data_IF_875963847278
#
_entry.id   IF_875963847278
#
_cell.length_a   1.000
_cell.length_b   1.000
_cell.length_c   1.000
_cell.angle_alpha   90.00
_cell.angle_beta   90.00
_cell.angle_gamma   90.00
#
_symmetry.space_group_name_H-M   'P 1'
#
loop_
_entity.id
_entity.type
_entity.pdbx_description
1 polymer ?
#
# COMPACT_ATOMS: atom_id res chain seq x y z
N UNK A 1 -0.09 -21.16 2.48
CA UNK A 1 1.51 -20.18 3.65
C UNK A 1 0.60 -19.97 4.84
N UNK A 2 1.78 -20.76 6.00
CA UNK A 2 1.86 -20.20 7.42
C UNK A 2 1.93 -18.37 7.47
N UNK A 3 1.16 -18.47 8.55
CA UNK A 3 1.35 -16.87 9.24
C UNK A 3 2.66 -16.33 9.73
N UNK A 4 3.76 -17.46 10.26
CA UNK A 4 4.88 -16.68 10.43
C UNK A 4 5.46 -16.69 8.98
N UNK A 5 5.74 -17.39 8.65
CA UNK A 5 6.39 -17.90 6.90
C UNK A 5 5.81 -16.29 6.35
N UNK A 6 4.67 -16.05 5.81
CA UNK A 6 4.20 -14.72 4.69
C UNK A 6 4.69 -14.14 5.61
N UNK A 7 4.79 -13.61 6.85
CA UNK A 7 5.74 -12.45 7.70
C UNK A 7 7.24 -12.47 6.81
N UNK A 8 8.00 -13.72 7.44
CA UNK A 8 9.55 -13.75 6.97
C UNK A 8 9.69 -13.79 6.09
N UNK A 9 8.87 -14.29 5.10
CA UNK A 9 9.25 -14.62 3.53
C UNK A 9 9.02 -13.32 2.44
N UNK A 10 8.23 -12.45 2.94
CA UNK A 10 7.33 -11.10 2.03
C UNK A 10 8.34 -10.58 2.03
N UNK A 11 8.67 -9.93 0.84
CA UNK A 11 10.18 -8.92 0.38
C UNK A 11 8.97 -7.72 -0.57
N UNK A 12 9.80 -6.65 -0.51
CA UNK A 12 9.59 -5.60 -1.22
C UNK A 12 9.94 -5.94 -2.74
N UNK A 13 9.06 -6.56 -3.74
CA UNK A 13 9.54 -7.04 -5.27
C UNK A 13 9.48 -5.37 -6.27
N UNK A 14 10.58 -5.31 -7.21
CA UNK A 14 10.49 -3.77 -7.75
C UNK A 14 10.71 -4.51 -9.14
N UNK A 15 10.82 -5.79 -9.85
CA UNK A 15 10.89 -6.33 -11.24
C UNK A 15 10.01 -7.35 -11.22
N UNK A 16 8.72 -7.26 -12.12
CA UNK A 16 7.67 -8.26 -12.15
C UNK A 16 7.82 -8.79 -13.93
N UNK A 17 6.92 -9.60 -14.02
CA UNK A 17 7.05 -10.31 -14.99
C UNK A 17 5.55 -9.73 -16.07
N UNK A 18 5.48 -9.85 -17.55
CA UNK A 18 4.80 -9.23 -18.24
C UNK A 18 3.68 -9.55 -18.36
N UNK A 19 3.22 -10.83 -17.39
CA UNK A 19 1.80 -11.14 -16.61
C UNK A 19 0.93 -10.28 -16.33
N UNK A 20 -0.14 -10.31 -16.66
CA UNK A 20 -1.30 -8.98 -16.00
C UNK A 20 -1.57 -9.87 -14.61
N UNK A 21 -1.51 -8.72 -13.74
CA UNK A 21 -2.55 -9.22 -12.08
C UNK A 21 -3.79 -9.22 -12.98
N UNK A 22 -4.39 -10.36 -12.32
CA UNK A 22 -6.16 -10.02 -12.75
C UNK A 22 -7.13 -9.50 -11.91
N UNK A 23 -8.33 -9.16 -12.13
CA UNK A 23 -9.28 -8.40 -11.51
C UNK A 23 -9.55 -9.21 -9.70
N UNK A 24 -9.77 -10.79 -10.51
CA UNK A 24 -9.71 -11.64 -9.61
C UNK A 24 -8.83 -11.86 -8.41
N UNK A 25 -8.03 -12.24 -8.64
CA UNK A 25 -6.57 -11.93 -7.94
C UNK A 25 -6.41 -10.80 -6.84
N UNK A 26 -6.94 -9.93 -7.13
CA UNK A 26 -6.75 -8.26 -6.77
C UNK A 26 -8.42 -8.25 -5.35
N UNK A 27 -8.54 -8.72 -6.19
CA UNK A 27 -9.81 -8.77 -5.28
C UNK A 27 -9.82 -9.85 -4.29
N UNK A 28 -9.17 -10.73 -4.24
CA UNK A 28 -8.97 -11.97 -3.20
C UNK A 28 -8.16 -11.37 -2.16
N UNK A 29 -6.98 -10.54 -2.39
CA UNK A 29 -5.98 -9.96 -1.53
C UNK A 29 -7.09 -8.78 -1.04
N UNK A 30 -7.96 -8.18 -1.53
CA UNK A 30 -8.23 -6.72 -0.97
C UNK A 30 -9.38 -7.35 0.06
N UNK A 31 -10.22 -8.68 -0.61
CA UNK A 31 -11.22 -9.38 0.29
C UNK A 31 -10.18 -9.77 2.18
N UNK A 32 -8.76 -10.15 1.90
CA UNK A 32 -8.15 -10.77 2.74
C UNK A 32 -7.75 -9.30 3.62
N UNK A 33 -7.34 -8.30 2.86
CA UNK A 33 -6.88 -6.97 3.23
C UNK A 33 -7.69 -6.23 4.02
N UNK A 34 -9.32 -6.43 3.81
CA UNK A 34 -10.40 -6.01 4.54
C UNK A 34 -10.22 -6.23 6.40
N UNK A 35 -9.57 -7.30 6.42
CA UNK A 35 -9.04 -7.83 7.82
C UNK A 35 -8.29 -6.88 8.59
N UNK A 36 -7.73 -6.03 7.94
CA UNK A 36 -6.99 -5.43 8.72
C UNK A 36 -7.82 -4.67 9.88
N UNK A 37 -7.54 -4.38 10.90
CA UNK A 37 -8.21 -3.66 12.26
C UNK A 37 -7.46 -2.34 11.85
N UNK A 38 -8.16 -1.39 12.20
CA UNK A 38 -8.58 -0.03 12.01
C UNK A 38 -9.25 0.59 13.46
N UNK A 39 -9.19 1.83 13.58
CA UNK A 39 -9.61 1.96 15.00
C UNK A 39 -11.20 2.41 15.01
N UNK A 40 -11.97 1.90 15.85
CA UNK A 40 -12.92 1.58 15.86
C UNK A 40 -14.03 0.80 15.00
N UNK A 41 -13.11 0.15 14.07
CA UNK A 41 -13.53 -0.26 12.95
C UNK A 41 -14.04 0.29 11.79
N UNK A 42 -13.07 1.60 11.68
CA UNK A 42 -13.69 2.24 10.63
C UNK A 42 -13.33 2.13 9.54
N UNK A 43 -12.52 1.17 8.96
CA UNK A 43 -12.23 0.41 7.73
C UNK A 43 -12.05 1.49 6.87
N UNK A 44 -10.56 2.30 7.04
CA UNK A 44 -10.84 3.58 5.87
C UNK A 44 -10.43 3.53 4.79
N UNK A 45 -9.33 2.43 4.57
CA UNK A 45 -8.49 2.23 3.50
C UNK A 45 -9.66 1.88 2.11
N UNK A 46 -8.91 2.38 0.99
CA UNK A 46 -9.57 1.99 -0.19
C UNK A 46 -8.49 1.77 -1.22
N UNK A 47 -8.58 1.13 -2.84
CA UNK A 47 -7.50 0.57 -3.17
C UNK A 47 -8.37 0.98 -4.80
N UNK A 48 -7.44 1.81 -5.02
CA UNK A 48 -7.69 2.27 -6.72
C UNK A 48 -6.70 1.57 -7.24
N UNK A 49 -6.91 0.68 -8.29
CA UNK A 49 -6.16 0.07 -9.32
C UNK A 49 -5.96 0.56 -10.56
N UNK A 50 -4.43 0.93 -11.23
CA UNK A 50 -4.55 1.40 -12.09
C UNK A 50 -3.69 0.31 -12.70
N UNK A 51 -4.19 -0.07 -13.97
CA UNK A 51 -3.95 -1.26 -14.89
C UNK A 51 -3.32 -0.20 -16.19
N UNK A 52 -4.27 0.86 -16.96
CA UNK A 52 -3.70 1.29 -17.85
C UNK A 52 -2.40 1.85 -18.34
N UNK A 53 -1.97 1.51 -19.12
CA UNK A 53 -0.55 1.94 -19.56
C UNK A 53 -0.16 3.48 -19.51
N UNK A 54 -1.34 3.92 -20.24
CA UNK A 54 -0.80 5.92 -20.39
C UNK A 54 -1.03 6.46 -18.83
N UNK A 55 -1.75 5.38 -17.69
CA UNK A 55 -2.25 6.00 -16.28
C UNK A 55 -0.59 6.04 -15.83
N UNK A 56 -0.16 4.35 -16.08
CA UNK A 56 0.71 4.21 -14.91
C UNK A 56 1.92 4.90 -15.65
N UNK A 57 2.40 5.06 -16.90
CA UNK A 57 3.11 6.33 -17.28
C UNK A 57 3.15 7.10 -16.64
N UNK A 58 2.26 8.20 -16.71
CA UNK A 58 2.09 9.20 -16.47
C UNK A 58 2.01 9.24 -14.99
N UNK A 59 1.63 8.42 -13.79
CA UNK A 59 2.05 7.68 -12.63
C UNK A 59 3.58 8.07 -12.20
N UNK A 60 3.75 7.07 -12.43
CA UNK A 60 5.74 7.17 -12.76
C UNK A 60 6.26 8.31 -13.19
N UNK A 61 6.31 8.93 -14.19
CA UNK A 61 6.89 10.40 -14.67
C UNK A 61 6.72 11.74 -13.80
N UNK A 62 5.48 11.76 -13.76
CA UNK A 62 4.72 12.67 -13.13
C UNK A 62 5.18 12.79 -11.66
N UNK A 63 4.42 11.73 -10.92
CA UNK A 63 3.92 11.67 -9.30
C UNK A 63 4.96 11.37 -8.53
N UNK A 64 6.03 10.97 -9.02
CA UNK A 64 7.27 10.09 -8.56
C UNK A 64 8.43 11.15 -8.10
N UNK A 65 8.25 12.81 -8.20
CA UNK A 65 9.04 13.65 -7.31
C UNK A 65 10.27 13.29 -7.86
N UNK A 66 10.68 12.72 -9.28
CA UNK A 66 11.88 12.49 -10.10
C UNK A 66 12.67 11.44 -8.94
N UNK A 67 12.12 10.39 -8.53
CA UNK A 67 12.90 9.31 -7.83
C UNK A 67 13.14 8.29 -8.65
N UNK A 68 13.90 8.06 -9.50
CA UNK A 68 14.16 7.17 -10.67
C UNK A 68 13.78 5.49 -10.09
N UNK A 69 14.19 5.22 -8.77
CA UNK A 69 13.66 4.14 -8.68
C UNK A 69 12.07 3.24 -8.19
N UNK A 70 11.25 3.99 -7.84
CA UNK A 70 9.92 4.16 -7.98
C UNK A 70 9.57 4.47 -9.72
N UNK A 71 9.97 5.74 -10.04
CA UNK A 71 9.44 6.04 -11.87
C UNK A 71 9.41 4.41 -12.34
N UNK A 72 11.04 4.22 -12.30
CA UNK A 72 10.89 2.48 -12.89
C UNK A 72 10.36 1.21 -12.58
N UNK A 73 10.15 1.21 -11.24
CA UNK A 73 8.53 0.43 -10.69
C UNK A 73 7.72 0.36 -10.95
N UNK A 74 6.99 1.53 -10.92
CA UNK A 74 5.60 1.86 -11.22
C UNK A 74 5.56 1.74 -12.81
N UNK A 75 6.20 2.23 -13.96
CA UNK A 75 6.40 2.15 -15.34
C UNK A 75 6.46 0.43 -15.21
N UNK A 76 7.09 -0.49 -14.73
CA UNK A 76 7.06 -1.92 -15.26
C UNK A 76 6.00 -2.60 -14.80
N UNK A 77 5.35 -2.02 -13.62
CA UNK A 77 4.50 -2.85 -12.83
C UNK A 77 3.30 -3.51 -13.56
N UNK A 78 2.35 -4.56 -13.49
CA UNK A 78 1.49 -4.97 -14.28
C UNK A 78 0.19 -4.09 -13.19
N UNK A 79 0.08 -3.32 -12.57
CA UNK A 79 -0.48 -2.85 -11.85
C UNK A 79 0.01 -2.10 -10.61
N UNK A 80 -0.58 -0.62 -10.68
CA UNK A 80 -0.36 0.49 -9.61
C UNK A 80 -1.54 0.42 -8.71
N UNK A 81 -1.45 0.49 -7.51
CA UNK A 81 -2.74 0.45 -6.45
C UNK A 81 -2.04 1.85 -5.98
N UNK A 82 -3.14 2.69 -6.50
CA UNK A 82 -3.40 3.96 -5.46
C UNK A 82 -3.79 3.82 -4.06
N UNK A 83 -3.46 3.57 -2.84
CA UNK A 83 -3.92 3.33 -1.65
C UNK A 83 -4.37 4.78 -1.10
N UNK A 84 -5.88 4.84 -0.81
CA UNK A 84 -6.32 6.15 -0.55
C UNK A 84 -7.15 5.32 1.06
N UNK A 85 -7.37 6.76 1.75
CA UNK A 85 -7.91 6.88 3.09
C UNK A 85 -8.80 7.28 3.47
N UNK A 86 -9.99 7.00 3.62
CA UNK A 86 -11.30 8.37 4.40
C UNK A 86 -11.00 9.12 5.26
N UNK A 87 -10.97 10.75 4.99
CA UNK A 87 -10.23 11.39 6.10
C UNK A 87 -11.67 11.64 6.88
N UNK A 88 -11.07 12.15 8.49
CA UNK A 88 -12.21 12.43 9.36
C UNK A 88 -13.13 11.04 9.75
N UNK A 89 -12.31 10.06 10.05
CA UNK A 89 -13.39 9.18 10.67
C UNK A 89 -11.81 8.07 11.60
N UNK A 90 -10.89 8.10 11.26
CA UNK A 90 -10.15 7.11 12.38
C UNK A 90 -9.33 8.28 12.90
N UNK A 91 -9.29 8.57 14.31
CA UNK A 91 -9.09 9.48 15.65
C UNK A 91 -10.20 10.49 15.58
N UNK A 92 -11.17 10.49 14.97
CA UNK A 92 -12.11 11.18 15.26
C UNK A 92 -13.52 10.71 16.38
N UNK A 93 -14.37 11.49 16.33
CA UNK A 93 -15.68 11.76 17.03
C UNK A 93 -16.62 12.29 15.90
N UNK A 94 -17.43 11.43 15.95
CA UNK A 94 -18.90 11.51 15.28
C UNK A 94 -19.37 13.16 15.16
N UNK A 95 -18.72 14.30 15.87
CA UNK A 95 -18.95 15.52 15.75
C UNK A 95 -17.87 16.33 14.87
N UNK A 96 -16.67 15.43 14.41
CA UNK A 96 -15.62 15.67 13.78
C UNK A 96 -14.37 16.18 14.79
N UNK A 97 -14.78 16.23 15.73
CA UNK A 97 -13.46 16.34 17.19
C UNK A 97 -12.69 15.49 16.93
N UNK A 98 -11.52 15.56 17.33
CA UNK A 98 -10.33 14.68 17.98
C UNK A 98 -10.85 13.77 18.78
N UNK A 99 -10.42 12.29 18.39
CA UNK A 99 -10.74 11.84 19.97
C UNK A 99 -9.44 11.46 20.98
N UNK A 100 -8.21 11.79 19.90
CA UNK A 100 -7.27 12.13 20.80
C UNK A 100 -6.33 13.00 20.59
N UNK A 101 -5.59 13.52 21.23
CA UNK A 101 -3.96 14.66 20.72
C UNK A 101 -3.61 13.67 19.58
N UNK A 102 -3.51 12.41 19.11
CA UNK A 102 -2.87 12.28 17.18
C UNK A 102 -3.44 12.85 16.30
N UNK A 103 -4.81 13.37 16.86
CA UNK A 103 -5.40 13.72 15.27
C UNK A 103 -5.49 12.79 14.22
N UNK A 104 -4.87 13.49 12.97
CA UNK A 104 -4.71 12.49 11.59
C UNK A 104 -3.91 11.69 11.33
N UNK A 105 -2.81 11.63 12.43
CA UNK A 105 -2.19 10.45 12.54
C UNK A 105 -2.70 8.84 12.77
N UNK A 106 -3.86 8.99 13.21
CA UNK A 106 -4.24 7.75 13.31
C UNK A 106 -5.10 6.93 11.52
N UNK A 107 -5.69 8.34 10.66
CA UNK A 107 -5.38 7.32 9.78
C UNK A 107 -4.31 7.23 8.81
N UNK A 108 -3.18 7.41 8.90
CA UNK A 108 -2.10 7.27 8.45
C UNK A 108 -1.32 6.03 8.94
N UNK A 109 -1.66 5.47 10.53
CA UNK A 109 -1.59 4.67 10.99
C UNK A 109 -2.37 3.53 10.70
N UNK A 110 -3.81 3.76 10.64
CA UNK A 110 -4.68 2.45 9.83
C UNK A 110 -4.11 2.18 8.49
N UNK A 111 -4.29 3.18 7.57
CA UNK A 111 -3.64 2.78 6.39
C UNK A 111 -2.21 2.33 6.04
N UNK A 112 -1.16 2.11 6.95
CA UNK A 112 -0.04 1.51 7.30
C UNK A 112 -0.64 0.13 7.49
N UNK A 113 -1.34 -0.20 8.29
CA UNK A 113 -1.95 -1.80 8.70
C UNK A 113 -2.37 -2.25 7.93
N UNK A 114 -3.18 -1.50 6.65
CA UNK A 114 -3.92 -1.76 5.46
C UNK A 114 -3.17 -2.40 4.79
N UNK A 115 -2.24 -1.22 4.95
CA UNK A 115 -1.14 -1.49 3.26
C UNK A 115 -0.47 -3.05 3.42
N UNK A 116 0.41 -3.35 4.74
CA UNK A 116 0.99 -4.48 5.43
C UNK A 116 -0.08 -5.29 4.93
N UNK A 117 -1.20 -5.22 5.85
CA UNK A 117 -2.33 -6.26 5.75
C UNK A 117 -2.32 -7.03 3.76
N UNK A 118 -2.40 -6.27 2.63
CA UNK A 118 -2.62 -5.93 1.52
C UNK A 118 -1.22 -6.92 0.95
N UNK A 119 0.02 -6.35 1.24
CA UNK A 119 1.14 -7.04 0.92
C UNK A 119 1.32 -8.65 1.20
N UNK A 120 1.16 -8.69 2.53
CA UNK A 120 0.74 -10.13 3.15
C UNK A 120 -0.04 -10.68 1.72
N UNK A 121 -0.92 -10.57 1.94
CA UNK A 121 -2.11 -11.39 1.18
C UNK A 121 -1.74 -11.64 -0.18
N UNK A 122 -1.26 -10.42 -0.86
CA UNK A 122 -1.04 -10.73 -1.95
C UNK A 122 0.10 -11.64 -2.23
N UNK A 123 1.78 -11.54 -1.35
CA UNK A 123 2.22 -12.81 -0.93
C UNK A 123 1.81 -13.84 -1.25
N UNK A 124 1.16 -13.99 -0.37
CA UNK A 124 0.15 -15.60 0.52
C UNK A 124 -0.34 -15.86 -1.12
N UNK A 125 -0.98 -15.48 -2.13
CA UNK A 125 -0.93 -15.70 -3.42
C UNK A 125 -0.54 -15.64 -4.18
N UNK A 126 0.99 -15.34 -3.98
CA UNK A 126 2.04 -15.44 -5.35
C UNK A 126 2.50 -14.34 -6.13
N UNK A 127 1.70 -13.31 -5.50
CA UNK A 127 2.13 -11.98 -6.09
C UNK A 127 3.40 -11.14 -5.37
N UNK A 128 4.23 -10.18 -5.73
CA UNK A 128 5.18 -9.57 -5.38
C UNK A 128 4.26 -7.91 -5.05
N UNK A 129 4.80 -7.23 -3.89
CA UNK A 129 4.14 -5.89 -4.19
C UNK A 129 5.34 -5.29 -3.58
N UNK A 130 5.46 -3.50 -3.34
CA UNK A 130 6.66 -2.61 -2.62
C UNK A 130 5.72 -1.77 -2.79
N UNK A 131 5.54 -1.09 -1.63
CA UNK A 131 5.12 0.18 -1.42
C UNK A 131 6.23 1.12 -1.49
N UNK A 132 5.16 2.45 -1.80
CA UNK A 132 6.23 3.45 -2.39
C UNK A 132 5.92 4.72 -2.17
N UNK A 133 6.77 5.45 -1.20
CA UNK A 133 6.12 6.84 -0.15
C UNK A 133 6.51 8.10 -0.68
N UNK A 134 7.05 7.88 -2.03
CA UNK A 134 7.74 9.44 -2.37
C UNK A 134 7.08 9.70 -3.73
N UNK A 135 5.91 10.71 -3.23
CA UNK A 135 5.20 10.73 -4.59
C UNK A 135 4.38 12.39 -4.03
N UNK A 136 4.03 13.00 -5.24
CA UNK A 136 3.20 14.22 -5.29
C UNK A 136 1.38 13.65 -5.29
N UNK A 137 0.86 14.10 -4.10
CA UNK A 137 -0.45 13.90 -4.02
C UNK A 137 -0.75 14.72 -5.23
N UNK A 138 -1.34 15.44 -5.20
CA UNK A 138 -1.60 16.62 -6.07
C UNK A 138 -1.49 16.28 -7.69
N UNK A 139 -0.37 15.61 -7.99
CA UNK A 139 -0.20 15.44 -9.27
C UNK A 139 -0.71 13.77 -9.66
N UNK A 140 -0.77 13.20 -8.31
CA UNK A 140 -1.30 11.75 -8.51
C UNK A 140 -3.13 11.97 -8.64
N UNK A 141 -3.87 13.28 -8.07
CA UNK A 141 -4.81 13.56 -8.64
C UNK A 141 -5.52 13.86 -10.02
N UNK A 142 -3.98 14.46 -10.67
CA UNK A 142 -4.47 14.79 -12.14
C UNK A 142 -4.30 13.87 -12.88
N UNK A 143 -3.98 12.57 -12.32
CA UNK A 143 -3.88 11.44 -13.68
C UNK A 143 -4.95 10.21 -13.10
N UNK A 144 -5.35 10.22 -11.76
CA UNK A 144 -6.37 9.32 -11.49
C UNK A 144 -7.12 10.40 -10.79
N UNK A 145 -8.98 9.52 -10.66
CA UNK A 145 -9.89 10.31 -9.82
C UNK A 145 -9.65 10.00 -8.69
N UNK A 146 -9.29 11.00 -7.72
CA UNK A 146 -9.24 10.46 -6.10
C UNK A 146 -10.68 11.08 -5.78
N UNK A 147 -11.72 9.98 -4.58
CA UNK A 147 -12.96 10.71 -4.61
C UNK A 147 -13.07 11.55 -3.50
N UNK A 148 -13.76 12.33 -3.28
CA UNK A 148 -13.66 13.60 -2.03
C UNK A 148 -14.08 12.72 -0.68
N UNK A 149 -13.52 13.74 -0.06
CA UNK A 149 -12.90 12.92 1.67
C UNK A 149 -11.81 11.53 1.51
N UNK A 150 -11.33 11.78 0.29
CA UNK A 150 -10.33 10.56 0.72
C UNK A 150 -9.03 11.04 0.41
N UNK A 151 -7.85 10.89 0.90
CA UNK A 151 -6.42 11.25 0.51
C UNK A 151 -5.48 10.07 0.17
N UNK A 152 -4.53 10.30 -0.66
CA UNK A 152 -3.64 8.74 -1.04
C UNK A 152 -2.36 9.00 0.34
N UNK A 153 -2.52 8.02 0.35
CA UNK A 153 -2.24 6.78 1.65
C UNK A 153 -0.56 6.42 1.45
N UNK A 154 -0.32 6.26 0.11
CA UNK A 154 0.61 5.44 -0.36
C UNK A 154 0.13 4.65 -1.59
N UNK A 155 1.47 4.98 -2.87
CA UNK A 155 1.32 3.71 -3.93
C UNK A 155 2.00 2.48 -3.79
N UNK A 156 1.26 1.15 -4.31
CA UNK A 156 1.85 -0.37 -4.18
C UNK A 156 1.99 -0.85 -6.04
N UNK A 157 2.98 -0.83 -5.90
CA UNK A 157 3.10 -1.76 -7.30
C UNK A 157 3.27 -3.27 -7.04
N UNK A 158 2.14 -3.90 -7.54
CA UNK A 158 1.76 -5.19 -7.47
C UNK A 158 1.91 -5.92 -9.11
N UNK A 159 2.22 -7.16 -8.70
CA UNK A 159 2.89 -8.08 -10.01
C UNK A 159 3.09 -9.53 -9.96
N UNK A 160 2.77 -10.12 -10.75
CA UNK A 160 3.69 -11.59 -10.59
C UNK A 160 5.59 -11.31 -10.65
N UNK A 161 6.39 -11.80 -9.53
CA UNK A 161 7.71 -11.21 -9.41
C UNK A 161 8.46 -11.95 -10.54
N UNK A 162 9.23 -11.27 -11.18
CA UNK A 162 10.45 -11.50 -12.05
C UNK A 162 11.82 -11.57 -11.22
N UNK A 163 12.06 -12.05 -9.70
CA UNK A 163 12.99 -11.74 -9.32
C UNK A 163 12.70 -12.32 -7.63
N UNK A 164 13.77 -12.85 -6.76
CA UNK A 164 13.91 -13.08 -5.84
C UNK A 164 14.36 -11.87 -4.58
N UNK A 165 14.12 -10.76 -4.40
CA UNK A 165 15.28 -10.07 -3.23
C UNK A 165 15.88 -10.62 -2.46
N UNK A 166 16.66 -10.32 -2.36
CA UNK A 166 17.53 -10.62 -0.80
C UNK A 166 17.16 -9.93 0.32
N UNK A 167 16.92 -11.26 1.53
CA UNK A 167 16.59 -10.83 2.83
C UNK A 167 17.64 -9.60 3.27
N UNK A 168 16.62 -8.40 3.56
CA UNK A 168 18.17 -7.24 4.34
C UNK A 168 17.92 -7.50 5.81
N UNK A 169 19.01 -7.08 6.40
CA UNK A 169 19.18 -7.83 7.88
C UNK A 169 17.82 -6.98 8.54
N UNK A 170 17.81 -7.35 9.72
CA UNK A 170 17.04 -7.03 10.82
C UNK A 170 17.45 -7.27 11.91
N UNK A 171 17.01 -5.80 12.90
CA UNK A 171 17.17 -5.63 14.01
C UNK A 171 16.58 -7.15 14.88
N UNK A 172 17.22 -7.41 15.62
CA UNK A 172 16.94 -8.26 16.89
C UNK A 172 15.89 -8.11 17.71
N UNK A 173 15.48 -8.88 18.60
CA UNK A 173 14.58 -8.68 19.27
C UNK A 173 14.95 -8.07 20.73
N UNK A 174 16.10 -8.09 21.29
CA UNK A 174 16.88 -7.37 22.03
C UNK A 174 17.01 -5.83 22.02
N UNK A 175 17.30 -5.26 20.13
CA UNK A 175 17.39 -4.53 20.14
C UNK A 175 15.97 -3.52 20.26
N UNK A 176 14.84 -4.44 19.79
CA UNK A 176 13.56 -3.71 19.58
C UNK A 176 12.79 -3.71 21.01
N UNK A 177 12.85 -4.86 22.25
CA UNK A 177 11.94 -5.03 23.57
C UNK A 177 12.68 -4.00 24.10
N UNK A 178 12.07 -3.73 25.02
CA UNK A 178 12.41 -3.30 26.47
C UNK A 178 11.33 -3.62 27.00
N UNK A 179 11.90 -3.64 28.62
CA UNK A 179 10.92 -4.15 30.02
C UNK A 179 11.62 -2.99 31.10
N UNK A 180 10.36 -2.96 31.52
CA UNK A 180 10.13 -1.59 32.56
C UNK A 180 9.72 -2.19 34.09
#
# INVERSE_FOLDING_TARGET
MEALECIKTRRSVRKFTEQPVTREELAQVVAAAAYAPSWKNTQIARYLVVTDEAKKQRLADECMMDFAFNQKTASHAPAVVVLTMVTGRSGYERDGSSSTSQGTHWQSFDAGIAAQTFCLAAHAHGLGTVIMGIFDEEKIAQVVEIPEGQKVAALIAVGHPAEEPVCPKRKDAETLLHFE
#
